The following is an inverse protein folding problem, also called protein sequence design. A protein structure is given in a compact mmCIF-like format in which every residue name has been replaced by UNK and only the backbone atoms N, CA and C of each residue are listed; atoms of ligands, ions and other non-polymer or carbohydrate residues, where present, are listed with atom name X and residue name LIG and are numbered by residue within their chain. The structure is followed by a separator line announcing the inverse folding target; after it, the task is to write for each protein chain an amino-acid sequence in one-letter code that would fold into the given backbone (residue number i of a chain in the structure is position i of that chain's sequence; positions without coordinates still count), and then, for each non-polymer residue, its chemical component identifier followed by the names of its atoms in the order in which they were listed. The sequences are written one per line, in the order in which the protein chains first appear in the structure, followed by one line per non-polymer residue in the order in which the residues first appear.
data_IF_013723641901
#
_entry.id   IF_013723641901
#
_cell.length_a   1.000
_cell.length_b   1.000
_cell.length_c   1.000
_cell.angle_alpha   90.00
_cell.angle_beta   90.00
_cell.angle_gamma   90.00
#
_symmetry.space_group_name_H-M   'P 1'
#
loop_
_entity.id
_entity.type
_entity.pdbx_description
1 polymer ?
#
# COMPACT_ATOMS: atom_id res chain seq x y z
N UNK A 1 -0.74 -25.61 4.73
CA UNK A 1 -2.04 -24.92 4.89
C UNK A 1 -1.99 -23.38 3.82
N UNK A 2 -3.48 -23.81 2.79
CA UNK A 2 -3.74 -22.84 2.11
C UNK A 2 -2.11 -22.55 0.85
N UNK A 3 -2.01 -24.03 0.27
CA UNK A 3 -0.87 -23.19 -1.04
C UNK A 3 -2.15 -22.81 -2.22
N UNK A 4 -3.33 -22.11 -2.19
CA UNK A 4 -4.05 -21.61 -3.25
C UNK A 4 -3.47 -20.02 -3.49
N UNK A 5 -3.28 -20.21 -5.40
CA UNK A 5 -3.13 -19.29 -5.91
C UNK A 5 -3.50 -17.56 -4.93
N UNK A 6 -2.09 -16.81 -4.66
CA UNK A 6 -2.28 -15.25 -4.32
C UNK A 6 -3.38 -14.63 -4.75
N UNK A 7 -4.93 -14.49 -4.08
CA UNK A 7 -5.55 -13.66 -4.82
C UNK A 7 -5.85 -13.26 -3.42
N UNK A 8 -5.67 -11.84 -3.21
CA UNK A 8 -6.33 -10.98 -1.98
C UNK A 8 -7.27 -10.06 -1.78
N UNK A 9 -8.37 -9.87 -1.34
CA UNK A 9 -9.77 -9.12 -1.30
C UNK A 9 -8.96 -7.74 -1.09
N UNK A 10 -9.86 -6.57 -1.91
CA UNK A 10 -9.48 -5.53 -1.74
C UNK A 10 -9.71 -4.82 -0.24
N UNK A 11 -10.39 -5.48 0.47
CA UNK A 11 -10.54 -5.20 2.15
C UNK A 11 -9.29 -5.44 2.88
N UNK A 12 -8.53 -6.54 2.51
CA UNK A 12 -7.77 -6.79 3.03
C UNK A 12 -6.17 -6.67 2.89
N UNK A 13 -6.08 -5.94 1.11
CA UNK A 13 -4.95 -5.38 1.08
C UNK A 13 -5.44 -3.80 1.82
N UNK A 14 -6.54 -3.00 1.49
CA UNK A 14 -6.46 -2.26 2.20
C UNK A 14 -6.18 -2.23 4.09
N UNK A 15 -6.56 -2.63 4.54
CA UNK A 15 -6.56 -3.54 5.99
C UNK A 15 -4.63 -3.56 6.44
N UNK A 16 -4.25 -4.50 5.48
CA UNK A 16 -2.74 -4.95 5.57
C UNK A 16 -2.21 -3.66 5.58
N UNK A 17 -2.28 -2.75 4.23
CA UNK A 17 -1.58 -1.31 4.23
C UNK A 17 -1.71 -0.53 5.02
N UNK A 18 -3.15 -0.16 5.43
CA UNK A 18 -3.19 0.19 6.95
C UNK A 18 -2.19 0.46 7.76
N UNK A 19 -2.05 -0.78 8.40
CA UNK A 19 -1.45 -1.58 9.49
C UNK A 19 0.32 -1.28 9.18
N UNK A 20 0.84 -1.47 7.49
CA UNK A 20 1.88 -1.34 7.41
C UNK A 20 2.04 0.28 8.27
N UNK A 21 1.21 1.27 7.38
CA UNK A 21 1.53 3.16 7.36
C UNK A 21 1.72 3.28 8.77
N UNK A 22 0.42 3.11 9.25
CA UNK A 22 0.12 2.98 11.10
C UNK A 22 1.91 2.92 11.44
N UNK A 23 1.71 1.46 11.74
CA UNK A 23 3.35 0.55 12.09
C UNK A 23 4.48 1.13 12.11
N UNK A 24 5.00 2.25 10.70
CA UNK A 24 6.33 2.38 9.88
C UNK A 24 5.86 3.96 10.72
N UNK A 25 4.78 5.04 10.02
CA UNK A 25 4.64 6.34 10.52
C UNK A 25 4.49 6.74 11.86
N UNK A 26 4.12 5.66 12.93
CA UNK A 26 3.99 6.20 14.12
C UNK A 26 2.92 6.90 14.39
N UNK A 27 1.85 6.46 13.31
CA UNK A 27 0.35 7.23 13.39
C UNK A 27 -0.79 6.51 14.24
N UNK A 28 -1.85 7.45 13.91
CA UNK A 28 -2.80 6.88 14.59
C UNK A 28 -4.02 6.04 13.60
N UNK A 29 -4.11 4.63 14.06
CA UNK A 29 -5.11 3.90 13.01
C UNK A 29 -6.18 4.87 12.10
N UNK A 30 -6.55 5.61 13.63
CA UNK A 30 -7.71 6.38 12.98
C UNK A 30 -7.60 7.64 11.98
N UNK A 31 -6.27 7.68 11.91
CA UNK A 31 -6.29 9.44 10.80
C UNK A 31 -6.02 8.43 9.75
N UNK A 32 -5.75 6.87 9.75
CA UNK A 32 -5.55 6.78 8.25
C UNK A 32 -6.85 5.96 7.34
N UNK A 33 -7.21 6.53 6.49
CA UNK A 33 -7.96 6.24 5.67
C UNK A 33 -8.09 5.55 4.10
N UNK A 34 -8.69 5.30 3.52
CA UNK A 34 -8.34 4.63 1.82
C UNK A 34 -8.31 6.23 1.18
N UNK A 35 -9.05 7.18 1.48
CA UNK A 35 -8.55 8.42 0.70
C UNK A 35 -7.43 9.31 1.29
N UNK A 36 -6.82 8.72 2.34
CA UNK A 36 -5.48 9.85 2.86
C UNK A 36 -4.91 9.73 1.65
N UNK A 37 -4.03 10.81 1.84
CA UNK A 37 -3.01 10.88 0.79
C UNK A 37 -1.55 10.98 1.12
N UNK A 38 -0.84 10.76 0.71
CA UNK A 38 0.55 10.70 0.94
C UNK A 38 1.16 12.35 1.64
N UNK A 39 0.48 13.29 0.83
CA UNK A 39 0.89 14.63 1.58
C UNK A 39 -0.24 14.80 2.54
N UNK A 40 -1.03 14.08 3.15
CA UNK A 40 -1.60 14.41 4.51
C UNK A 40 -1.28 13.54 5.22
N UNK A 41 -0.06 12.54 5.04
CA UNK A 41 0.75 11.24 5.99
C UNK A 41 1.93 12.31 5.76
N UNK A 42 2.40 13.29 5.08
CA UNK A 42 3.92 13.86 5.24
C UNK A 42 5.19 13.26 4.48
N UNK A 43 4.36 11.94 3.71
CA UNK A 43 5.44 11.07 3.01
C UNK A 43 5.51 11.94 1.74
N UNK A 44 7.19 11.71 1.52
CA UNK A 44 7.39 12.39 0.05
C UNK A 44 7.94 11.52 -0.73
N UNK A 45 8.79 11.87 -1.99
CA UNK A 45 8.62 11.07 -2.96
C UNK A 45 9.61 9.94 -2.42
N UNK A 46 10.75 10.09 -1.73
CA UNK A 46 11.79 9.22 -1.20
C UNK A 46 11.46 8.46 0.10
N UNK A 47 10.52 8.97 0.55
CA UNK A 47 9.51 8.02 1.48
C UNK A 47 8.91 7.16 0.92
N UNK A 48 7.94 7.24 -0.33
CA UNK A 48 7.34 6.70 -1.01
C UNK A 48 7.95 5.57 -1.52
N UNK A 49 9.23 5.90 -2.21
CA UNK A 49 10.10 4.59 -2.59
C UNK A 49 10.12 3.52 -1.52
N UNK A 50 10.85 4.15 -0.01
CA UNK A 50 10.45 2.62 0.66
C UNK A 50 9.65 2.47 1.18
N UNK A 51 8.16 3.13 1.20
CA UNK A 51 7.09 2.46 1.39
C UNK A 51 6.55 0.91 0.53
N UNK A 52 6.97 1.59 -0.73
CA UNK A 52 6.63 1.03 -2.14
C UNK A 52 7.77 -0.80 -2.01
N UNK A 53 8.51 -0.38 -1.70
CA UNK A 53 9.72 -1.43 -1.35
C UNK A 53 8.92 -2.54 -0.41
N UNK A 54 8.68 -1.67 0.68
CA UNK A 54 8.29 -2.57 1.99
C UNK A 54 6.80 -3.22 1.36
N UNK A 55 5.87 -2.92 0.34
CA UNK A 55 5.19 -3.48 0.33
C UNK A 55 5.14 -4.43 -0.89
N UNK A 56 6.49 -4.65 -1.29
CA UNK A 56 6.87 -5.57 -2.58
C UNK A 56 7.39 -6.75 -1.17
N UNK A 57 8.01 -7.12 -0.67
CA UNK A 57 8.40 -7.96 0.59
C UNK A 57 6.99 -8.24 0.77
N UNK A 58 6.41 -7.68 1.95
CA UNK A 58 5.14 -7.49 2.62
C UNK A 58 4.32 -8.05 1.61
N UNK A 59 3.81 -8.09 0.63
CA UNK A 59 3.06 -9.15 -0.59
C UNK A 59 3.28 -9.65 -0.85
N UNK A 60 5.05 -9.97 -1.06
CA UNK A 60 5.06 -11.10 -2.06
C UNK A 60 5.08 -10.53 -3.22
N UNK A 61 5.04 -9.04 -4.36
CA UNK A 61 5.04 -8.52 -5.40
C UNK A 61 6.36 -8.13 -6.04
N UNK A 62 6.36 -7.54 -7.40
CA UNK A 62 7.40 -6.86 -7.80
C UNK A 62 6.74 -6.14 -9.03
N UNK A 63 7.24 -4.57 -8.13
CA UNK A 63 5.91 -3.79 -8.91
C UNK A 63 7.11 -3.21 -10.18
N UNK A 64 6.93 -3.50 -11.76
CA UNK A 64 8.01 -3.16 -12.71
C UNK A 64 7.64 -1.85 -13.24
N UNK A 65 6.66 -0.98 -12.82
CA UNK A 65 6.69 0.27 -13.12
C UNK A 65 5.85 1.20 -11.86
N UNK A 66 6.13 2.01 -11.31
CA UNK A 66 5.56 3.04 -9.87
C UNK A 66 4.81 4.63 -10.48
N UNK A 67 3.74 4.04 -11.14
CA UNK A 67 2.86 5.05 -11.91
C UNK A 67 1.48 5.21 -10.93
N UNK A 68 1.83 7.07 -10.24
CA UNK A 68 1.10 7.41 -9.43
C UNK A 68 0.84 9.07 -9.80
N UNK A 69 -0.50 9.44 -9.09
CA UNK A 69 -0.73 10.89 -9.45
C UNK A 69 0.19 11.48 -8.73
N UNK A 70 0.40 13.11 -8.40
CA UNK A 70 1.03 13.76 -7.90
C UNK A 70 1.22 13.76 -6.46
N UNK A 71 -0.38 13.33 -5.93
CA UNK A 71 -0.49 13.27 -4.42
C UNK A 71 -1.38 11.77 -4.27
N UNK A 72 -0.74 11.02 -4.70
CA UNK A 72 -1.65 9.39 -4.17
C UNK A 72 -2.06 9.20 -2.87
N UNK A 73 -3.14 8.56 -2.84
CA UNK A 73 -3.60 8.12 -1.92
C UNK A 73 -3.76 6.65 -1.48
N UNK A 74 -4.19 6.42 -0.49
CA UNK A 74 -4.32 4.49 0.10
C UNK A 74 -4.59 3.62 -0.93
N UNK A 75 -6.05 4.12 -1.71
CA UNK A 75 -6.43 3.74 -2.39
C UNK A 75 -5.82 3.42 -4.04
N UNK A 76 -5.22 4.23 -4.28
CA UNK A 76 -4.22 4.45 -5.39
C UNK A 76 -2.80 3.63 -5.14
N UNK A 77 -2.58 3.53 -4.04
CA UNK A 77 -1.46 2.31 -3.91
C UNK A 77 -2.26 0.48 -3.36
N UNK A 78 -3.32 0.58 -2.88
CA UNK A 78 -4.01 -0.59 -3.09
C UNK A 78 -4.66 -1.08 -4.88
N UNK A 79 -4.80 -0.36 -5.46
CA UNK A 79 -5.27 -0.42 -6.89
C UNK A 79 -3.80 -1.07 -7.36
N UNK A 80 -2.93 -0.48 -7.38
CA UNK A 80 -1.32 -0.75 -7.75
C UNK A 80 -0.97 -1.99 -7.27
N UNK A 81 -1.52 -2.25 -5.71
CA UNK A 81 -1.19 -3.74 -5.27
C UNK A 81 -2.18 -4.53 -5.91
N UNK A 82 -3.00 -4.33 -5.88
CA UNK A 82 -4.62 -6.00 -6.70
C UNK A 82 -4.32 -5.75 -7.84
N UNK A 83 -3.79 -4.93 -8.80
CA UNK A 83 -3.57 -5.41 -10.12
C UNK A 83 -2.18 -6.14 -10.30
N UNK A 84 -1.30 -6.09 -9.16
CA UNK A 84 -0.23 -6.98 -9.33
C UNK A 84 -0.54 -8.60 -8.69
N UNK A 85 -0.92 -8.25 -7.76
CA UNK A 85 -1.24 -9.37 -7.20
C UNK A 85 -2.64 -10.55 -7.64
N UNK A 86 -3.58 -10.00 -8.73
CA UNK A 86 -4.43 -10.27 -9.14
C UNK A 86 -4.44 -10.67 -10.69
N UNK A 87 -3.65 -10.65 -11.29
CA UNK A 87 -3.18 -10.34 -12.37
C UNK A 87 -2.54 -11.17 -13.51
#
# INVERSE_FOLDING_TARGET
MNDGGLFMLRDEILDKLKSMIVDKFDLKPESVSASTTQGELGIDSIIMVDLMMDVEERFGIEFRELQFPKNPSLNDIADLIEANLNG
#
